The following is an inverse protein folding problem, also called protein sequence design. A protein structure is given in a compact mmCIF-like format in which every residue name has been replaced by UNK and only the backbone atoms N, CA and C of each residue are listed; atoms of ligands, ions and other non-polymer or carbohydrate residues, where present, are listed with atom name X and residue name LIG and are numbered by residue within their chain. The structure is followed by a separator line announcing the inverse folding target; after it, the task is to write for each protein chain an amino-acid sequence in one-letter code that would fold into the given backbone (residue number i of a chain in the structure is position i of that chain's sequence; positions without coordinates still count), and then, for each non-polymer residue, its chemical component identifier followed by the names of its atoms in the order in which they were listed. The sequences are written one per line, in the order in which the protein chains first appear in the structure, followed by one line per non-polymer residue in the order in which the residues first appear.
data_IF_087657040467
#
_entry.id   IF_087657040467
#
_cell.length_a   1.000
_cell.length_b   1.000
_cell.length_c   1.000
_cell.angle_alpha   90.00
_cell.angle_beta   90.00
_cell.angle_gamma   90.00
#
_symmetry.space_group_name_H-M   'P 1'
#
loop_
_entity.id
_entity.type
_entity.pdbx_description
1 polymer ?
#
# COMPACT_ATOMS: atom_id res chain seq x y z
N UNK A 1 -16.61 21.20 -3.00
CA UNK A 1 -17.77 20.46 -2.56
C UNK A 1 -17.66 19.39 -2.87
N UNK A 2 -18.37 19.22 -4.42
CA UNK A 2 -18.46 17.54 -5.28
C UNK A 2 -17.79 16.59 -5.21
N UNK A 3 -15.96 16.88 -5.27
CA UNK A 3 -14.78 16.50 -5.09
C UNK A 3 -14.96 15.41 -4.16
N UNK A 4 -15.29 15.35 -2.77
CA UNK A 4 -15.00 14.37 -1.79
C UNK A 4 -16.22 13.18 -1.98
N UNK A 5 -16.89 13.53 -3.02
CA UNK A 5 -17.88 12.47 -3.18
C UNK A 5 -17.78 11.75 -4.32
N UNK A 6 -17.01 12.18 -5.43
CA UNK A 6 -16.70 10.82 -6.47
C UNK A 6 -15.38 9.84 -5.87
N UNK A 7 -15.62 8.64 -6.24
CA UNK A 7 -14.61 7.32 -6.41
C UNK A 7 -13.99 8.15 -7.40
N UNK A 8 -12.49 8.17 -7.27
CA UNK A 8 -11.40 8.19 -7.89
C UNK A 8 -10.84 6.78 -9.18
N UNK A 9 -10.92 6.97 -10.42
CA UNK A 9 -10.59 6.50 -11.30
C UNK A 9 -8.99 6.35 -11.32
N UNK A 10 -8.82 5.21 -11.03
CA UNK A 10 -7.25 5.08 -11.08
C UNK A 10 -6.57 4.73 -12.62
N UNK A 11 -5.88 5.53 -13.06
CA UNK A 11 -4.86 4.76 -14.64
C UNK A 11 -4.35 3.78 -14.07
N UNK A 12 -4.12 3.04 -16.02
CA UNK A 12 -3.07 1.76 -15.79
C UNK A 12 -2.01 2.45 -15.13
N UNK A 13 -1.16 3.59 -15.58
CA UNK A 13 0.06 4.24 -15.04
C UNK A 13 -0.27 6.00 -14.77
N UNK A 14 0.06 6.43 -13.77
CA UNK A 14 0.45 7.70 -13.90
C UNK A 14 1.20 8.46 -12.70
N UNK A 15 1.14 9.56 -13.06
CA UNK A 15 2.56 10.10 -12.19
C UNK A 15 1.73 10.84 -10.52
N UNK A 16 2.20 10.80 -9.70
CA UNK A 16 2.05 12.14 -8.25
C UNK A 16 3.11 12.61 -7.74
N UNK A 17 2.82 13.24 -7.52
CA UNK A 17 4.07 14.28 -6.37
C UNK A 17 3.68 14.27 -4.87
N UNK A 18 4.76 13.75 -4.29
CA UNK A 18 4.86 13.73 -3.03
C UNK A 18 4.79 14.71 -1.82
N UNK A 19 4.29 14.76 -0.79
CA UNK A 19 4.35 15.83 -0.20
C UNK A 19 5.53 16.67 0.16
N UNK A 20 6.77 16.11 -0.13
CA UNK A 20 7.40 16.75 -0.31
C UNK A 20 8.65 17.64 -1.79
N UNK A 21 7.55 17.03 -2.58
CA UNK A 21 7.48 17.52 -3.93
C UNK A 21 8.21 16.57 -4.72
N UNK A 22 8.57 15.61 -4.44
CA UNK A 22 9.24 14.35 -5.66
C UNK A 22 8.15 14.15 -6.36
N UNK A 23 8.37 13.91 -7.59
CA UNK A 23 7.46 13.21 -8.87
C UNK A 23 7.99 11.62 -8.74
N UNK A 24 6.96 10.98 -8.63
CA UNK A 24 6.51 9.00 -8.26
C UNK A 24 6.30 9.10 -9.85
N UNK A 25 6.03 7.51 -10.31
CA UNK A 25 5.23 7.09 -11.04
C UNK A 25 4.57 5.96 -10.54
N UNK A 26 3.13 6.00 -10.36
CA UNK A 26 2.74 5.20 -9.45
C UNK A 26 2.28 3.84 -11.32
N UNK A 27 1.96 2.70 -10.47
CA UNK A 27 1.33 1.53 -11.63
C UNK A 27 1.30 0.77 -10.91
N UNK A 28 0.50 -0.74 -11.42
CA UNK A 28 0.62 -2.05 -10.84
C UNK A 28 1.42 -2.79 -11.20
N UNK A 29 1.88 -3.95 -10.32
CA UNK A 29 3.25 -4.65 -10.07
C UNK A 29 3.25 -5.40 -11.74
N UNK A 30 3.87 -6.06 -11.88
CA UNK A 30 4.48 -6.91 -13.33
C UNK A 30 5.58 -7.87 -12.81
N UNK A 31 5.00 -8.73 -13.65
CA UNK A 31 6.45 -10.22 -13.83
C UNK A 31 7.81 -9.61 -13.73
N UNK A 32 8.07 -8.24 -14.52
CA UNK A 32 9.22 -7.86 -15.03
C UNK A 32 10.16 -7.09 -14.05
N UNK A 33 9.06 -6.48 -12.83
CA UNK A 33 9.14 -6.05 -11.80
C UNK A 33 10.52 -6.89 -10.29
N UNK A 34 10.58 -8.11 -10.80
CA UNK A 34 11.03 -9.50 -10.12
C UNK A 34 12.62 -8.84 -9.25
N UNK A 35 13.02 -8.21 -11.08
CA UNK A 35 14.50 -7.65 -10.48
C UNK A 35 14.99 -6.60 -9.14
N UNK A 36 13.89 -5.76 -9.69
CA UNK A 36 13.67 -4.53 -8.71
C UNK A 36 13.18 -4.61 -7.17
N UNK A 37 12.27 -5.37 -7.20
CA UNK A 37 11.91 -5.94 -6.11
C UNK A 37 12.94 -6.81 -4.80
N UNK A 38 13.72 -7.26 -5.38
CA UNK A 38 14.79 -7.91 -4.73
C UNK A 38 15.77 -7.20 -4.55
N UNK A 39 15.88 -6.07 -5.54
CA UNK A 39 17.12 -4.91 -5.30
C UNK A 39 16.60 -4.33 -3.92
N UNK A 40 15.07 -3.82 -3.88
CA UNK A 40 14.61 -2.70 -2.81
C UNK A 40 14.65 -3.62 -1.91
N UNK A 41 14.32 -5.01 -1.59
CA UNK A 41 14.66 -6.05 -0.38
C UNK A 41 15.61 -5.49 0.38
N UNK A 42 16.44 -5.62 -0.61
CA UNK A 42 18.27 -5.46 -0.06
C UNK A 42 18.23 -3.99 0.41
N UNK A 43 18.02 -3.22 0.31
CA UNK A 43 17.88 -1.62 0.62
C UNK A 43 17.12 -1.51 1.73
N UNK A 44 16.16 -2.15 2.33
CA UNK A 44 15.23 -2.11 3.44
C UNK A 44 16.09 -2.14 4.34
N UNK A 45 15.88 -1.86 5.84
CA UNK A 45 17.09 -1.89 7.14
C UNK A 45 16.39 -3.54 7.66
N UNK A 46 17.11 -3.96 8.31
CA UNK A 46 16.66 -5.12 8.72
C UNK A 46 15.75 -5.14 9.90
N UNK A 47 15.32 -3.92 10.10
CA UNK A 47 14.17 -4.21 10.92
C UNK A 47 12.50 -4.30 10.61
N UNK A 48 13.09 -3.10 9.34
CA UNK A 48 12.02 -3.55 7.88
C UNK A 48 12.06 -4.64 7.50
N UNK A 49 13.01 -5.49 7.34
CA UNK A 49 12.55 -7.00 6.61
C UNK A 49 11.98 -8.19 7.55
N UNK A 50 12.88 -8.30 8.71
CA UNK A 50 12.01 -8.70 9.98
C UNK A 50 10.73 -8.84 9.81
N UNK A 51 10.22 -7.37 10.41
CA UNK A 51 8.60 -6.68 10.24
C UNK A 51 7.78 -7.28 9.25
N UNK A 52 8.49 -7.01 7.69
CA UNK A 52 7.78 -7.76 6.86
C UNK A 52 7.48 -9.46 6.67
N UNK A 53 8.77 -9.97 6.96
CA UNK A 53 9.35 -11.26 7.05
C UNK A 53 9.70 -11.82 7.78
N UNK A 54 8.96 -12.15 8.95
CA UNK A 54 9.29 -12.55 10.08
C UNK A 54 10.33 -13.87 10.07
N UNK A 55 9.54 -14.25 9.72
CA UNK A 55 10.44 -16.39 9.55
C UNK A 55 11.02 -16.30 7.88
N UNK A 56 11.26 -15.04 7.47
CA UNK A 56 12.45 -15.17 5.80
C UNK A 56 13.76 -15.40 5.60
N UNK A 57 14.29 -15.61 4.82
CA UNK A 57 15.80 -14.76 4.46
C UNK A 57 16.02 -13.20 5.31
N UNK A 58 16.98 -13.45 5.95
CA UNK A 58 16.65 -11.46 6.58
C UNK A 58 17.29 -11.20 4.95
N UNK A 59 18.22 -11.54 4.33
CA UNK A 59 18.99 -10.78 3.15
C UNK A 59 18.54 -11.20 1.50
N UNK A 60 17.36 -11.70 1.39
CA UNK A 60 16.81 -12.19 0.18
C UNK A 60 15.53 -12.71 0.14
N UNK A 61 14.92 -12.36 -0.74
CA UNK A 61 13.62 -13.15 -1.10
C UNK A 61 13.53 -14.41 -1.70
N UNK A 62 13.25 -15.68 -1.46
CA UNK A 62 12.90 -16.54 -2.21
C UNK A 62 12.40 -16.45 -3.84
N UNK A 63 12.74 -17.26 -4.27
CA UNK A 63 12.11 -17.55 -5.61
C UNK A 63 10.71 -17.80 -5.39
N UNK A 64 9.70 -18.23 -4.55
CA UNK A 64 8.89 -18.11 -4.28
C UNK A 64 8.04 -17.12 -3.39
N UNK A 65 8.89 -16.34 -2.28
CA UNK A 65 8.30 -15.16 -2.37
C UNK A 65 8.18 -14.10 -3.27
N UNK A 66 9.00 -13.90 -4.00
CA UNK A 66 9.63 -12.82 -5.49
C UNK A 66 8.32 -13.28 -6.26
N UNK A 67 7.86 -14.61 -6.62
CA UNK A 67 6.91 -14.91 -7.73
C UNK A 67 5.52 -14.92 -7.00
N UNK A 68 5.11 -14.84 -5.93
CA UNK A 68 3.72 -13.86 -4.80
C UNK A 68 3.70 -12.73 -4.71
N UNK A 69 5.05 -12.28 -5.26
CA UNK A 69 4.88 -10.55 -5.11
C UNK A 69 4.70 -10.17 -6.79
N UNK A 70 4.82 -10.70 -7.84
CA UNK A 70 4.86 -10.39 -9.10
C UNK A 70 3.42 -11.21 -9.78
N UNK A 71 3.06 -12.46 -9.80
CA UNK A 71 1.83 -12.99 -9.82
C UNK A 71 0.77 -12.74 -9.65
N UNK A 72 -0.04 -11.64 -9.87
CA UNK A 72 -0.82 -11.00 -9.47
C UNK A 72 -1.95 -11.03 -10.34
N UNK A 73 -3.20 -10.67 -9.50
CA UNK A 73 -4.70 -10.87 -10.72
C UNK A 73 -5.11 -9.84 -10.99
N UNK A 74 -4.79 -8.86 -9.98
CA UNK A 74 -5.64 -7.60 -9.80
C UNK A 74 -6.71 -7.57 -8.94
N UNK A 75 -7.37 -8.80 -8.68
CA UNK A 75 -8.32 -9.05 -8.42
C UNK A 75 -8.55 -9.49 -7.20
N UNK A 76 -8.59 -10.84 -6.84
CA UNK A 76 -7.49 -11.48 -5.35
C UNK A 76 -6.59 -11.02 -4.94
N UNK A 77 -5.64 -10.84 -5.94
CA UNK A 77 -4.13 -10.38 -5.34
C UNK A 77 -4.26 -9.07 -6.43
N UNK A 78 -3.53 -7.82 -5.37
CA UNK A 78 -4.01 -7.03 -6.23
C UNK A 78 -2.13 -6.24 -5.92
N UNK A 79 -1.21 -5.62 -6.34
CA UNK A 79 -0.31 -5.00 -6.00
C UNK A 79 0.03 -3.62 -6.55
N UNK A 80 0.30 -2.62 -6.21
CA UNK A 80 1.07 -1.18 -6.77
C UNK A 80 2.29 -1.25 -6.31
N UNK A 81 2.99 -0.41 -7.02
CA UNK A 81 4.19 -0.02 -6.94
C UNK A 81 4.74 1.72 -6.97
N UNK A 82 5.27 2.02 -6.50
CA UNK A 82 5.86 3.26 -6.47
C UNK A 82 7.12 3.70 -7.29
N UNK A 83 7.71 3.96 -8.10
CA UNK A 83 9.27 4.48 -8.61
C UNK A 83 9.37 6.21 -8.24
N UNK A 84 10.83 6.55 -8.30
CA UNK A 84 11.06 7.71 -8.73
C UNK A 84 11.51 7.94 -10.09
N UNK A 85 10.90 9.26 -10.29
CA UNK A 85 10.53 8.97 -11.70
C UNK A 85 12.18 9.96 -12.32
N UNK A 86 12.75 10.63 -11.38
CA UNK A 86 14.05 11.29 -11.64
C UNK A 86 15.28 10.40 -11.15
N UNK A 87 15.13 9.03 -10.62
CA UNK A 87 15.91 7.56 -10.83
C UNK A 87 15.47 6.86 -10.82
N UNK A 88 15.24 6.37 -12.76
CA UNK A 88 14.38 5.21 -13.34
C UNK A 88 15.41 4.09 -13.29
N UNK A 89 16.66 4.25 -12.73
CA UNK A 89 17.71 2.95 -12.81
C UNK A 89 17.62 2.35 -11.31
N UNK A 90 16.99 3.22 -10.20
CA UNK A 90 16.91 3.14 -9.02
C UNK A 90 15.72 1.56 -8.84
N UNK A 91 16.18 0.83 -7.34
CA UNK A 91 14.58 0.47 -7.06
C UNK A 91 13.13 0.67 -6.87
N UNK A 92 12.11 0.26 -6.56
CA UNK A 92 11.33 1.06 -6.61
C UNK A 92 11.20 1.27 -5.19
N UNK A 93 10.35 2.65 -4.90
CA UNK A 93 9.79 3.53 -3.44
C UNK A 93 9.32 2.62 -2.63
N UNK A 94 8.43 1.82 -2.87
CA UNK A 94 7.68 0.51 -2.45
C UNK A 94 6.34 0.07 -3.34
N UNK A 95 5.82 -1.03 -2.63
CA UNK A 95 4.90 -1.50 -2.82
C UNK A 95 3.81 -1.77 -1.68
N UNK A 96 3.09 -1.90 -2.41
CA UNK A 96 1.69 -2.18 -1.26
C UNK A 96 0.57 -3.46 -2.22
N UNK A 97 0.10 -4.33 -1.68
CA UNK A 97 -0.34 -5.17 -2.04
C UNK A 97 -1.74 -5.91 -1.08
N UNK A 98 -2.57 -6.50 -1.55
CA UNK A 98 -3.74 -7.07 -0.75
C UNK A 98 -3.67 -8.52 -1.34
N UNK A 99 -4.45 -9.70 -0.45
CA UNK A 99 -4.73 -11.13 -1.41
C UNK A 99 -5.95 -11.45 -0.67
N UNK A 100 -6.98 -11.81 -1.26
CA UNK A 100 -8.07 -12.04 -0.37
C UNK A 100 -8.29 -13.10 0.21
N UNK A 101 -9.26 -12.93 1.17
CA UNK A 101 -9.43 -13.99 1.89
C UNK A 101 -10.05 -15.16 1.50
N UNK A 102 -9.30 -16.53 1.55
CA UNK A 102 -10.46 -17.80 1.35
C UNK A 102 -11.74 -17.94 2.25
N UNK A 103 -12.75 -18.31 1.84
CA UNK A 103 -13.94 -18.12 2.62
C UNK A 103 -14.95 -16.55 3.19
N UNK A 104 -14.00 -15.96 2.93
CA UNK A 104 -14.34 -14.65 3.07
C UNK A 104 -13.92 -13.33 1.88
N UNK A 105 -15.38 -13.51 1.10
CA UNK A 105 -15.20 -12.59 -0.41
C UNK A 105 -15.00 -11.13 0.03
N UNK A 106 -15.33 -10.78 1.03
CA UNK A 106 -15.46 -9.41 1.21
C UNK A 106 -14.43 -8.67 1.99
N UNK A 107 -13.26 -9.56 2.05
CA UNK A 107 -12.09 -9.32 3.46
C UNK A 107 -10.43 -9.37 2.40
N UNK A 108 -9.93 -8.69 2.72
CA UNK A 108 -8.58 -8.89 2.50
C UNK A 108 -7.42 -8.84 3.54
N UNK A 109 -5.97 -9.37 3.22
CA UNK A 109 -4.84 -9.47 4.01
C UNK A 109 -3.92 -8.37 3.09
N UNK A 110 -3.77 -7.21 3.91
CA UNK A 110 -2.74 -6.11 3.34
C UNK A 110 -1.25 -5.91 4.15
N UNK A 111 -0.44 -6.07 2.80
CA UNK A 111 0.46 -5.39 3.49
C UNK A 111 1.36 -4.42 2.01
N UNK A 112 1.93 -3.21 3.23
CA UNK A 112 3.02 -2.21 2.47
C UNK A 112 3.64 -2.10 3.13
N UNK A 113 4.98 -1.96 2.13
CA UNK A 113 6.41 -1.40 2.45
C UNK A 113 7.21 -0.27 1.57
N UNK A 114 7.67 0.20 2.18
CA UNK A 114 8.49 1.30 1.81
C UNK A 114 9.61 1.11 2.12
N UNK A 115 10.96 1.74 1.12
CA UNK A 115 12.15 2.30 1.50
C UNK A 115 12.05 2.96 2.57
N UNK A 116 13.65 2.62 3.10
CA UNK A 116 13.05 3.81 4.87
C UNK A 116 13.70 4.99 3.95
N UNK A 117 14.57 5.21 3.40
CA UNK A 117 14.99 7.10 2.84
C UNK A 117 13.45 7.99 1.99
N UNK A 118 12.79 6.92 2.00
CA UNK A 118 11.41 7.30 1.00
C UNK A 118 9.83 7.38 2.53
N UNK A 119 10.48 6.89 3.37
CA UNK A 119 9.15 6.77 4.20
C UNK A 119 9.06 7.97 5.12
N UNK A 120 7.88 8.67 5.71
CA UNK A 120 7.57 9.82 5.69
C UNK A 120 7.18 11.05 4.77
N UNK A 121 7.00 10.44 3.61
CA UNK A 121 6.98 11.34 2.09
C UNK A 121 5.62 11.53 1.77
N UNK A 122 4.85 10.52 1.95
CA UNK A 122 3.54 10.62 1.78
C UNK A 122 3.54 9.31 0.97
N UNK A 123 4.14 8.28 0.38
CA UNK A 123 4.25 7.25 -0.82
C UNK A 123 3.35 6.18 0.11
N UNK A 124 3.19 5.59 1.12
CA UNK A 124 2.83 4.77 1.82
C UNK A 124 1.35 5.13 1.61
N UNK A 125 0.84 6.19 1.89
CA UNK A 125 -0.68 6.78 1.83
C UNK A 125 -1.07 6.53 0.08
N UNK A 126 -0.44 7.33 -0.71
CA UNK A 126 -0.68 6.74 -2.18
C UNK A 126 -0.81 5.59 -2.83
N UNK A 127 0.06 4.43 -2.22
CA UNK A 127 -0.08 2.82 -2.55
C UNK A 127 -1.11 2.54 -1.35
N UNK A 128 -1.41 2.70 -0.56
CA UNK A 128 -2.74 2.36 0.11
C UNK A 128 -3.88 2.66 -0.45
N UNK A 129 -4.30 4.20 -0.59
CA UNK A 129 -5.38 4.93 -1.22
C UNK A 129 -5.50 3.58 -2.66
N UNK A 130 -4.56 3.77 -3.64
CA UNK A 130 -4.44 2.68 -4.63
C UNK A 130 -5.25 1.14 -4.32
N UNK A 131 -5.06 0.57 -3.48
CA UNK A 131 -5.44 -0.74 -3.04
C UNK A 131 -6.93 -1.02 -2.66
N UNK A 132 -6.97 0.87 -2.30
CA UNK A 132 -8.66 0.73 -1.39
C UNK A 132 -9.49 0.76 -2.78
N UNK A 133 -9.04 1.69 -3.52
CA UNK A 133 -9.35 2.19 -4.74
C UNK A 133 -9.79 0.41 -5.66
N UNK A 134 -8.62 -0.11 -5.74
CA UNK A 134 -8.89 -1.39 -6.49
C UNK A 134 -9.71 -2.79 -5.33
N UNK A 135 -9.38 -2.47 -4.11
CA UNK A 135 -10.62 -3.71 -3.86
C UNK A 135 -11.97 -3.45 -3.65
N UNK A 136 -12.10 -1.65 -3.43
CA UNK A 136 -13.54 -1.78 -3.96
C UNK A 136 -14.13 -1.90 -5.20
N UNK A 137 -13.71 -1.98 -5.83
CA UNK A 137 -13.67 -2.11 -7.10
C UNK A 137 -14.06 -3.70 -7.25
N UNK A 138 -13.42 -4.45 -6.68
CA UNK A 138 -13.51 -6.00 -7.05
C UNK A 138 -14.20 -6.53 -5.54
N UNK A 139 -14.97 -5.79 -4.69
CA UNK A 139 -15.99 -6.13 -4.09
C UNK A 139 -15.69 -6.37 -2.54
N UNK A 140 -14.44 -5.99 -2.17
CA UNK A 140 -13.69 -6.65 -0.82
C UNK A 140 -14.07 -4.56 -0.06
N UNK A 141 -14.65 -5.26 0.94
CA UNK A 141 -15.02 -3.67 2.00
C UNK A 141 -14.60 -3.61 3.29
N UNK A 142 -13.67 -5.11 4.12
CA UNK A 142 -12.58 -4.90 5.16
C UNK A 142 -10.82 -5.38 4.51
N UNK A 143 -10.46 -4.86 5.07
CA UNK A 143 -9.07 -4.68 5.63
C UNK A 143 -8.47 -5.39 6.42
N UNK A 144 -7.69 -6.56 6.62
CA UNK A 144 -6.71 -6.58 7.41
C UNK A 144 -5.51 -6.29 7.52
N UNK A 145 -4.92 -6.10 8.78
CA UNK A 145 -3.38 -5.70 8.54
C UNK A 145 -3.15 -6.36 10.27
N UNK A 146 -2.06 -7.73 9.50
CA UNK A 146 -1.20 -8.19 10.72
C UNK A 146 0.19 -7.64 11.08
N UNK A 147 0.26 -6.99 12.25
CA UNK A 147 1.47 -6.14 12.39
C UNK A 147 2.08 -6.50 13.52
N UNK A 148 3.47 -6.64 13.94
CA UNK A 148 4.02 -6.65 14.87
C UNK A 148 3.62 -6.01 16.15
N UNK A 149 3.33 -6.72 17.10
CA UNK A 149 3.24 -5.95 18.45
C UNK A 149 3.77 -4.42 18.89
N UNK A 150 5.41 -4.73 18.83
CA UNK A 150 6.48 -3.69 19.07
C UNK A 150 6.20 -2.41 17.69
N UNK A 151 5.32 -2.29 16.65
CA UNK A 151 5.11 -1.71 15.58
C UNK A 151 4.34 -0.49 16.15
N UNK A 152 4.39 0.11 16.98
CA UNK A 152 3.54 1.33 17.22
C UNK A 152 3.13 2.42 16.43
N UNK A 153 3.90 2.65 16.06
CA UNK A 153 3.71 3.71 14.70
C UNK A 153 3.10 3.11 13.68
N UNK A 154 2.85 2.05 13.35
CA UNK A 154 1.92 1.64 12.27
C UNK A 154 0.12 0.92 12.44
N UNK A 155 0.56 0.81 13.83
CA UNK A 155 -1.20 0.06 14.60
C UNK A 155 -1.56 1.88 14.97
N UNK A 156 -0.82 2.87 15.16
CA UNK A 156 -1.07 4.18 15.52
C UNK A 156 -1.56 4.70 14.07
N UNK A 157 -1.10 4.39 13.42
CA UNK A 157 -1.07 5.01 11.71
C UNK A 157 -2.77 4.60 11.47
N UNK A 158 -2.96 3.26 11.72
CA UNK A 158 -4.37 2.80 11.25
C UNK A 158 -4.96 2.74 12.21
N UNK A 159 -5.38 3.12 13.73
CA UNK A 159 -5.98 3.53 14.28
C UNK A 159 -6.76 5.09 14.21
N UNK A 160 -5.68 5.48 13.44
CA UNK A 160 -6.06 7.12 13.19
C UNK A 160 -6.80 7.41 11.49
N UNK A 161 -6.59 6.05 11.12
CA UNK A 161 -7.49 6.01 9.98
C UNK A 161 -8.81 5.10 10.03
N UNK A 162 -9.25 5.15 11.58
CA UNK A 162 -10.37 4.02 11.92
C UNK A 162 -10.57 2.95 12.38
N UNK A 163 -8.84 2.05 12.18
CA UNK A 163 -8.76 0.62 12.08
C UNK A 163 -9.22 0.35 14.05
N UNK A 164 -9.81 -0.72 13.84
CA UNK A 164 -9.98 -1.34 15.28
C UNK A 164 -9.13 -2.70 15.32
N UNK A 165 -9.01 -3.11 16.63
CA UNK A 165 -8.02 -4.30 16.93
C UNK A 165 -9.11 -5.51 16.99
N UNK A 166 -9.05 -6.75 16.19
CA UNK A 166 -9.81 -7.73 15.73
C UNK A 166 -9.09 -9.05 16.37
N UNK A 167 -7.73 -9.17 16.62
CA UNK A 167 -7.13 -10.21 17.49
C UNK A 167 -6.06 -9.94 17.71
N UNK A 168 -5.49 -10.82 18.67
CA UNK A 168 -3.67 -10.65 18.71
C UNK A 168 -3.02 -12.17 18.82
N UNK A 169 -2.26 -12.75 17.94
CA UNK A 169 -1.67 -14.33 18.26
C UNK A 169 0.01 -13.84 18.06
N UNK A 170 0.32 -14.51 18.93
CA UNK A 170 1.56 -14.17 19.59
C UNK A 170 2.54 -12.79 19.73
N UNK A 171 3.49 -12.29 18.95
CA UNK A 171 3.31 -11.11 18.58
C UNK A 171 2.94 -10.21 17.26
N UNK A 172 1.79 -10.60 17.02
CA UNK A 172 1.04 -10.09 15.93
C UNK A 172 -0.16 -9.65 16.24
N UNK A 173 -0.06 -7.94 15.84
CA UNK A 173 -1.83 -7.96 16.48
C UNK A 173 -2.77 -7.87 14.75
N UNK A 174 -3.46 -8.04 14.96
CA UNK A 174 -4.72 -7.97 13.61
C UNK A 174 -5.35 -6.80 13.78
N UNK A 175 -5.21 -6.27 12.98
CA UNK A 175 -6.26 -4.78 12.59
C UNK A 175 -7.00 -5.07 11.32
N UNK A 176 -8.37 -3.98 11.84
CA UNK A 176 -9.40 -4.55 10.90
C UNK A 176 -9.56 -3.02 10.70
N UNK A 177 -9.82 -2.74 9.25
CA UNK A 177 -9.83 -1.41 8.73
C UNK A 177 -10.70 -1.25 7.30
N UNK A 178 -11.75 -0.60 7.59
CA UNK A 178 -13.14 -0.47 6.35
C UNK A 178 -12.10 -0.27 5.17
N UNK A 179 -12.97 -0.47 3.67
CA UNK A 179 -12.47 -0.36 2.76
C UNK A 179 -12.71 1.02 2.38
N UNK A 180 -12.09 2.66 2.32
CA UNK A 180 -12.78 3.85 1.55
C UNK A 180 -12.80 3.78 -0.04
N UNK A 181 -13.72 4.59 -0.41
CA UNK A 181 -13.31 4.35 -1.72
C UNK A 181 -13.94 6.07 -2.18
N UNK A 182 -13.76 6.84 -1.56
CA UNK A 182 -13.92 8.27 -1.78
C UNK A 182 -13.40 9.55 -0.32
N UNK A 183 -12.99 10.61 -0.61
CA UNK A 183 -12.32 11.03 0.24
C UNK A 183 -13.22 11.48 1.61
N UNK A 184 -14.85 11.76 1.98
CA UNK A 184 -15.19 11.74 2.39
C UNK A 184 -15.62 11.02 4.02
N UNK A 185 -15.14 9.37 3.14
CA UNK A 185 -15.69 8.28 3.99
C UNK A 185 -14.35 8.30 5.15
N UNK A 186 -13.30 8.89 4.46
CA UNK A 186 -12.33 8.60 5.45
C UNK A 186 -11.96 9.56 6.74
N UNK A 187 -11.96 8.93 7.80
CA UNK A 187 -11.78 9.91 9.41
C UNK A 187 -10.75 11.15 9.24
N UNK A 188 -11.66 12.31 9.39
CA UNK A 188 -10.96 13.44 8.97
C UNK A 188 -10.85 14.56 10.57
N UNK A 189 -10.82 13.73 11.72
CA UNK A 189 -10.56 14.40 13.02
C UNK A 189 -9.64 14.60 13.45
N UNK A 190 -8.56 14.03 12.70
CA UNK A 190 -7.02 13.81 13.18
C UNK A 190 -6.56 14.32 11.54
N UNK A 191 -5.17 14.69 11.16
CA UNK A 191 -4.15 15.19 10.15
C UNK A 191 -4.06 13.99 9.73
N UNK A 192 -3.72 12.97 10.04
CA UNK A 192 -3.14 11.64 8.99
C UNK A 192 -4.30 11.14 8.02
N UNK A 193 -5.54 11.13 9.11
CA UNK A 193 -6.75 10.74 8.05
C UNK A 193 -7.40 12.22 7.54
N UNK A 194 -7.07 13.38 7.48
CA UNK A 194 -6.76 14.63 6.78
C UNK A 194 -6.52 14.34 5.39
N UNK A 195 -4.87 14.35 6.10
CA UNK A 195 -3.79 13.83 4.68
C UNK A 195 -4.16 12.46 3.86
N UNK A 196 -4.60 11.68 4.44
CA UNK A 196 -5.38 10.45 3.73
C UNK A 196 -6.18 10.41 2.38
N UNK A 197 -7.21 11.23 3.33
CA UNK A 197 -8.43 11.94 2.51
C UNK A 197 -7.88 12.82 1.31
N UNK A 198 -6.99 13.52 1.60
CA UNK A 198 -6.39 14.68 0.30
C UNK A 198 -5.90 13.75 -0.78
N UNK A 199 -5.13 12.43 -0.41
CA UNK A 199 -4.40 12.19 -1.83
C UNK A 199 -5.86 11.17 -2.24
N UNK A 200 -7.15 10.94 -2.24
CA UNK A 200 -8.01 10.38 -2.78
C UNK A 200 -8.43 12.29 -3.27
N UNK A 201 -8.72 12.59 -3.33
CA UNK A 201 -9.02 13.85 -3.74
C UNK A 201 -8.15 14.16 -5.20
N UNK A 202 -6.57 14.11 -4.97
CA UNK A 202 -5.60 14.23 -5.64
C UNK A 202 -5.49 13.20 -6.98
N UNK A 203 -5.68 11.89 -6.65
CA UNK A 203 -6.32 11.32 -7.43
C UNK A 203 -7.32 11.18 -8.49
N UNK A 204 -8.35 12.16 -8.13
CA UNK A 204 -9.32 12.18 -9.27
C UNK A 204 -9.24 13.25 -10.65
N UNK A 205 -7.11 13.55 -10.15
CA UNK A 205 -7.02 14.48 -11.49
C UNK A 205 -5.74 13.99 -12.34
N UNK A 206 -5.07 12.35 -11.41
CA UNK A 206 -4.18 11.84 -12.04
C UNK A 206 -4.21 11.28 -13.48
N UNK A 207 -3.59 12.33 -14.38
CA UNK A 207 -4.63 11.89 -15.62
C UNK A 207 -3.14 10.07 -15.97
N UNK A 208 -3.74 9.88 -17.20
CA UNK A 208 -2.94 8.76 -17.65
C UNK A 208 -1.85 8.63 -18.28
N UNK A 209 -0.66 8.50 -17.79
CA UNK A 209 0.54 8.35 -18.93
C UNK A 209 0.18 7.29 -20.00
N UNK A 210 0.60 7.58 -21.53
CA UNK A 210 0.75 6.33 -22.27
C UNK A 210 1.82 5.70 -22.07
N UNK A 211 1.49 4.33 -22.36
CA UNK A 211 2.01 3.39 -21.81
C UNK A 211 3.41 3.32 -22.99
#
# INVERSE_FOLDING_TARGET
MLRTWRTPQLPAVFKYTLDDGLPILVRPIRVDDAPRIQQGFQRLSQLARRRRFPNGDPDQLSEVQLAKLVHIDQINHAAWGAANIEKPDEPGIGLARYVRLNGEPQAADVAITILDEYQGRGAGFVLQACLHLTAWRNGIRTFYYDVASDNDRVIRHLKLLGATHAGRADNIDRLELPVYHRARDVPDRNEIGRRFADVFVRLQHSEALAA
#
